data_IF_560389213547
#
_entry.id   IF_560389213547
#
_cell.length_a   1.000
_cell.length_b   1.000
_cell.length_c   1.000
_cell.angle_alpha   90.00
_cell.angle_beta   90.00
_cell.angle_gamma   90.00
#
_symmetry.space_group_name_H-M   'P 1'
#
loop_
_entity.id
_entity.type
_entity.pdbx_description
1 polymer ?
#
# COMPACT_ATOMS: atom_id res chain seq x y z
N UNK A 1 -10.78 15.29 14.62
CA UNK A 1 -10.01 14.39 14.25
C UNK A 1 -10.00 13.67 13.30
N UNK A 2 -9.22 14.53 12.26
CA UNK A 2 -8.81 13.77 10.95
C UNK A 2 -8.24 12.17 10.59
N UNK A 3 -8.15 11.29 11.32
CA UNK A 3 -7.11 10.19 11.44
C UNK A 3 -7.82 9.03 10.63
N UNK A 4 -9.48 8.91 9.30
CA UNK A 4 -9.59 8.59 8.90
C UNK A 4 -9.59 8.90 7.33
N UNK A 5 -9.29 9.85 6.48
CA UNK A 5 -9.40 10.72 5.48
C UNK A 5 -8.27 10.29 4.53
N UNK A 6 -6.41 9.61 5.34
CA UNK A 6 -5.51 9.86 4.74
C UNK A 6 -5.25 8.39 4.54
N UNK A 7 -5.43 7.42 5.00
CA UNK A 7 -5.59 6.12 4.71
C UNK A 7 -6.47 6.06 3.40
N UNK A 8 -8.19 5.99 3.72
CA UNK A 8 -8.78 6.54 2.32
C UNK A 8 -8.50 7.16 1.13
N UNK A 9 -7.76 8.35 1.09
CA UNK A 9 -7.09 8.93 0.30
C UNK A 9 -6.21 7.82 -0.50
N UNK A 10 -5.32 7.01 0.28
CA UNK A 10 -4.02 6.93 -0.20
C UNK A 10 -5.01 5.56 -0.96
N UNK A 11 -5.94 4.66 -0.03
CA UNK A 11 -6.62 3.74 -1.10
C UNK A 11 -6.94 3.89 -2.16
N UNK A 12 -7.88 4.86 -2.53
CA UNK A 12 -8.40 5.69 -3.64
C UNK A 12 -7.26 5.93 -4.44
N UNK A 13 -5.93 6.53 -4.58
CA UNK A 13 -4.99 6.58 -5.59
C UNK A 13 -4.18 5.31 -5.93
N UNK A 14 -4.02 4.43 -5.11
CA UNK A 14 -3.98 3.11 -5.60
C UNK A 14 -4.82 2.55 -6.26
N UNK A 15 -6.36 2.56 -6.05
CA UNK A 15 -7.56 2.38 -6.93
C UNK A 15 -7.45 2.61 -8.41
N UNK A 16 -7.45 3.84 -8.06
CA UNK A 16 -7.28 4.64 -9.38
C UNK A 16 -6.14 4.21 -10.12
N UNK A 17 -5.37 3.72 -10.13
CA UNK A 17 -4.25 3.09 -10.77
C UNK A 17 -4.08 1.61 -11.02
N UNK A 18 -5.49 1.12 -10.80
CA UNK A 18 -5.47 0.09 -10.73
C UNK A 18 -5.12 -1.10 -9.67
N UNK A 19 -4.66 -0.86 -8.60
CA UNK A 19 -3.91 -1.46 -7.89
C UNK A 19 -4.54 -1.57 -6.55
N UNK A 20 -4.67 -2.75 -6.09
CA UNK A 20 -5.51 -3.58 -4.72
C UNK A 20 -3.92 -3.08 -3.80
N UNK A 21 -4.19 -2.53 -2.60
CA UNK A 21 -3.57 -2.27 -1.52
C UNK A 21 -3.92 -2.30 0.17
N UNK A 22 -3.24 -2.86 1.35
CA UNK A 22 -3.59 -3.04 2.30
C UNK A 22 -2.50 -2.59 2.79
N UNK A 23 -3.14 -1.10 3.43
CA UNK A 23 -2.41 0.00 3.81
C UNK A 23 -2.68 -0.38 5.64
N UNK A 24 -1.18 0.27 6.27
CA UNK A 24 -0.89 -0.27 7.93
C UNK A 24 -0.40 1.10 8.13
N UNK A 25 -0.76 1.59 9.39
CA UNK A 25 0.09 2.23 10.31
C UNK A 25 1.27 1.49 10.53
N UNK A 26 1.87 0.27 10.81
CA UNK A 26 2.54 -0.28 11.59
C UNK A 26 3.72 -0.25 9.89
N UNK A 27 4.77 -0.39 10.17
CA UNK A 27 5.88 -1.21 9.06
C UNK A 27 5.93 -2.35 9.18
N UNK A 28 6.18 -2.88 7.92
CA UNK A 28 6.09 -4.51 7.89
C UNK A 28 7.21 -5.12 8.65
N UNK A 29 6.93 -6.25 8.86
CA UNK A 29 7.68 -7.29 9.62
C UNK A 29 8.68 -7.52 8.74
N UNK A 30 8.57 -7.90 7.45
CA UNK A 30 9.54 -8.23 6.43
C UNK A 30 9.62 -7.60 5.39
N UNK A 31 10.64 -6.86 4.99
CA UNK A 31 10.65 -6.16 3.74
C UNK A 31 11.35 -7.05 2.39
N UNK A 32 10.18 -7.39 1.85
CA UNK A 32 10.07 -8.01 0.59
C UNK A 32 10.38 -7.25 -0.88
N UNK A 33 9.75 -7.99 -2.07
CA UNK A 33 10.70 -7.36 -3.20
C UNK A 33 9.38 -6.18 -3.93
N UNK A 34 7.91 -6.52 -3.11
CA UNK A 34 7.16 -5.11 -3.15
C UNK A 34 7.13 -4.03 -2.24
N UNK A 35 7.81 -4.55 -1.06
CA UNK A 35 7.46 -3.27 -0.19
C UNK A 35 8.48 -2.03 -0.22
N UNK A 36 7.54 -1.18 0.10
CA UNK A 36 8.13 0.41 -0.39
C UNK A 36 8.29 0.76 0.73
N UNK A 37 8.93 1.93 0.82
CA UNK A 37 9.36 2.84 1.89
C UNK A 37 7.66 3.76 2.38
N UNK A 38 7.81 3.43 3.95
CA UNK A 38 6.59 4.35 4.12
C UNK A 38 6.28 5.41 4.32
N UNK A 39 4.89 6.32 3.65
CA UNK A 39 5.01 7.51 4.25
C UNK A 39 4.86 8.62 4.70
N UNK A 40 4.98 9.27 5.33
CA UNK A 40 4.65 10.48 6.46
C UNK A 40 3.39 11.68 5.67
N UNK A 41 2.37 11.41 6.38
CA UNK A 41 1.47 12.18 6.18
C UNK A 41 1.55 13.36 6.74
N UNK A 42 0.81 14.23 6.10
CA UNK A 42 1.16 15.91 6.73
C UNK A 42 0.97 15.99 8.34
N UNK A 43 -0.06 14.91 8.70
CA UNK A 43 -0.20 15.03 10.24
C UNK A 43 0.34 14.38 10.64
N UNK A 44 1.80 14.01 10.33
CA UNK A 44 2.65 13.04 11.36
C UNK A 44 2.40 11.31 11.55
N UNK A 45 1.46 11.19 10.72
CA UNK A 45 1.30 9.59 10.70
C UNK A 45 1.72 8.87 9.43
N UNK A 46 2.62 7.91 9.76
CA UNK A 46 3.53 7.19 9.01
C UNK A 46 2.28 5.94 8.20
N UNK A 47 2.67 6.07 6.94
CA UNK A 47 1.57 4.32 6.16
C UNK A 47 2.49 4.05 5.70
N UNK A 48 2.30 2.21 5.75
CA UNK A 48 3.05 1.64 4.50
C UNK A 48 1.82 0.84 4.10
N UNK A 49 2.43 0.33 2.73
CA UNK A 49 0.83 -0.25 1.84
C UNK A 49 1.79 -1.48 0.97
N UNK A 50 0.74 -2.41 0.93
CA UNK A 50 1.60 -3.72 0.16
C UNK A 50 0.25 -4.02 -0.93
N UNK A 51 0.39 -4.71 -1.78
CA UNK A 51 -0.29 -5.36 -3.15
C UNK A 51 -0.86 -6.20 -1.89
N UNK A 52 -1.97 -7.43 -2.34
CA UNK A 52 -2.38 -8.32 -2.20
C UNK A 52 -1.54 -9.18 -2.87
N UNK A 53 -1.59 -10.60 -2.00
CA UNK A 53 -0.76 -12.22 -2.42
C UNK A 53 -1.38 -12.74 -3.48
N UNK A 54 -2.46 -12.26 -4.16
CA UNK A 54 -3.52 -12.61 -5.18
C UNK A 54 -3.19 -11.35 -6.57
N UNK A 55 -2.83 -10.43 -6.09
CA UNK A 55 -2.42 -9.56 -7.23
C UNK A 55 -1.46 -9.72 -7.74
N UNK A 56 -0.33 -9.74 -6.53
CA UNK A 56 1.22 -10.11 -6.77
C UNK A 56 1.54 -11.41 -7.51
N UNK A 57 0.55 -12.89 -7.20
CA UNK A 57 0.47 -14.05 -7.97
C UNK A 57 -0.19 -13.61 -9.12
N UNK A 58 -1.30 -12.89 -9.64
CA UNK A 58 -1.46 -12.33 -10.98
C UNK A 58 -0.53 -11.54 -11.64
N UNK A 59 0.25 -10.44 -11.55
CA UNK A 59 1.18 -9.60 -12.02
C UNK A 59 2.49 -10.98 -12.88
N UNK A 60 2.66 -11.98 -11.37
CA UNK A 60 3.77 -12.87 -11.84
C UNK A 60 3.44 -13.55 -12.83
N UNK A 61 2.01 -14.63 -13.00
CA UNK A 61 1.35 -15.39 -13.65
C UNK A 61 1.09 -14.44 -15.38
N UNK A 62 1.18 -13.05 -15.01
CA UNK A 62 0.84 -11.97 -16.74
C UNK A 62 2.71 -11.95 -16.97
N UNK A 63 3.44 -12.35 -16.67
CA UNK A 63 4.83 -12.05 -16.44
C UNK A 63 5.00 -10.49 -16.61
N UNK A 64 4.63 -9.67 -15.61
CA UNK A 64 5.13 -8.22 -15.15
C UNK A 64 6.26 -8.65 -13.76
N UNK A 65 7.32 -8.02 -14.35
CA UNK A 65 8.47 -8.90 -13.88
C UNK A 65 9.06 -7.00 -13.56
#
# INVERSE_FOLDING_TARGET
MFVHECESTLRQRFAAAGVEVTVSTQPPLVDGPYTVDGMTCPHGIAYWWEPTGEQIAQWVRDGVR
#
